data_IF_083773254954
#
_entry.id   IF_083773254954
#
_cell.length_a   1.000
_cell.length_b   1.000
_cell.length_c   1.000
_cell.angle_alpha   90.00
_cell.angle_beta   90.00
_cell.angle_gamma   90.00
#
_symmetry.space_group_name_H-M   'P 1'
#
loop_
_entity.id
_entity.type
_entity.pdbx_description
1 polymer ?
#
# COMPACT_ATOMS: atom_id res chain seq x y z
N UNK A 1 -17.46 3.83 56.60
CA UNK A 1 -17.21 2.63 55.29
C UNK A 1 -16.23 3.36 54.63
N UNK A 2 -14.91 2.75 54.65
CA UNK A 2 -13.82 2.61 53.93
C UNK A 2 -14.11 1.76 52.40
N UNK A 3 -13.87 2.14 51.26
CA UNK A 3 -14.05 1.23 49.86
C UNK A 3 -12.44 0.69 49.77
N UNK A 4 -11.99 -0.72 50.09
CA UNK A 4 -10.84 -1.14 49.64
C UNK A 4 -10.94 -0.96 48.10
N UNK A 5 -9.85 -0.71 47.93
CA UNK A 5 -9.13 -0.64 46.54
C UNK A 5 -7.93 -1.86 46.20
N UNK A 6 -9.22 -2.52 45.00
CA UNK A 6 -8.39 -3.99 44.65
C UNK A 6 -7.39 -3.19 43.55
N UNK A 7 -6.32 -3.49 43.95
CA UNK A 7 -4.92 -3.64 43.31
C UNK A 7 -4.78 -4.85 41.74
N UNK A 8 -5.51 -4.76 41.45
CA UNK A 8 -5.31 -5.94 39.80
C UNK A 8 -4.13 -5.50 39.45
N UNK A 9 -2.98 -6.72 40.17
CA UNK A 9 -1.71 -6.72 39.44
C UNK A 9 -1.75 -7.76 37.97
N UNK A 10 -1.37 -6.74 37.44
CA UNK A 10 -1.00 -7.04 35.79
C UNK A 10 -0.14 -8.64 35.90
N UNK A 11 -0.21 -9.54 35.57
CA UNK A 11 0.84 -10.44 35.03
C UNK A 11 1.54 -9.90 34.22
N UNK A 12 2.76 -10.30 33.94
CA UNK A 12 3.57 -9.70 32.43
C UNK A 12 3.25 -11.42 31.91
N UNK A 13 2.58 -10.73 30.44
CA UNK A 13 2.49 -11.83 29.52
C UNK A 13 3.79 -11.60 28.86
N UNK A 14 4.04 -12.74 29.12
CA UNK A 14 5.65 -13.66 27.89
C UNK A 14 4.66 -13.54 26.58
N UNK A 15 5.51 -12.01 25.60
CA UNK A 15 5.48 -12.78 24.45
C UNK A 15 5.58 -13.45 23.48
N UNK A 16 4.88 -14.68 22.64
CA UNK A 16 5.48 -15.89 21.93
C UNK A 16 6.78 -15.07 21.42
N UNK A 17 7.30 -16.81 21.31
CA UNK A 17 9.00 -16.33 21.07
C UNK A 17 8.55 -16.73 19.77
N UNK A 18 9.04 -16.01 18.46
CA UNK A 18 9.42 -16.43 17.33
C UNK A 18 10.26 -17.67 17.12
N UNK A 19 9.45 -18.21 16.49
CA UNK A 19 9.99 -19.48 15.87
C UNK A 19 10.22 -19.54 14.07
N UNK A 20 9.60 -19.22 13.59
CA UNK A 20 9.95 -19.11 12.24
C UNK A 20 9.55 -17.10 11.50
N UNK A 21 10.05 -16.87 10.26
CA UNK A 21 10.34 -15.56 10.03
C UNK A 21 9.58 -15.86 8.13
N UNK A 22 8.88 -15.38 7.69
CA UNK A 22 8.55 -14.92 6.30
C UNK A 22 10.00 -15.07 5.39
N UNK A 23 9.30 -15.55 4.11
CA UNK A 23 10.10 -15.56 3.43
C UNK A 23 10.53 -13.76 2.57
N UNK A 24 11.32 -13.43 1.87
CA UNK A 24 11.24 -12.12 1.33
C UNK A 24 10.20 -12.52 -0.05
N UNK A 25 9.66 -11.79 -0.91
CA UNK A 25 8.63 -11.95 -2.26
C UNK A 25 9.71 -12.30 -3.13
N UNK A 26 11.22 -11.66 -3.02
CA UNK A 26 12.11 -11.86 -4.29
C UNK A 26 12.45 -13.61 -3.97
N UNK A 27 12.81 -13.91 -3.14
CA UNK A 27 12.55 -15.69 -2.91
C UNK A 27 11.74 -16.59 -2.69
N UNK A 28 10.53 -16.55 -4.08
CA UNK A 28 9.49 -17.41 -3.54
C UNK A 28 9.47 -16.78 -5.45
N UNK A 29 9.18 -18.07 -5.92
CA UNK A 29 8.24 -17.70 -7.90
C UNK A 29 7.24 -18.68 -7.85
N UNK A 30 6.41 -18.51 -8.13
CA UNK A 30 4.87 -18.91 -8.67
C UNK A 30 5.32 -19.64 -9.86
N UNK A 31 4.87 -20.91 -10.12
CA UNK A 31 5.63 -21.67 -10.99
C UNK A 31 4.88 -22.12 -12.29
N UNK A 32 2.78 -21.77 -12.00
CA UNK A 32 2.11 -21.85 -12.59
C UNK A 32 0.62 -22.00 -11.76
N UNK A 33 -0.47 -22.42 -12.09
CA UNK A 33 -1.96 -22.22 -11.55
C UNK A 33 -2.37 -21.54 -11.21
N UNK A 34 -3.58 -21.40 -10.70
CA UNK A 34 -4.73 -20.62 -10.01
C UNK A 34 -4.14 -19.21 -9.04
N UNK A 35 -3.03 -19.28 -8.28
CA UNK A 35 -2.42 -18.25 -7.89
C UNK A 35 -1.18 -17.41 -8.99
N UNK A 36 -0.80 -18.31 -9.69
CA UNK A 36 0.03 -17.72 -10.64
C UNK A 36 -0.98 -16.69 -11.87
N UNK A 37 -2.15 -17.05 -12.58
CA UNK A 37 -3.14 -16.86 -12.91
C UNK A 37 -3.32 -15.38 -12.30
N UNK A 38 -3.72 -15.25 -11.12
CA UNK A 38 -4.67 -14.05 -10.26
C UNK A 38 -3.01 -13.16 -10.20
N UNK A 39 -1.74 -13.71 -9.91
CA UNK A 39 -0.88 -12.55 -10.00
C UNK A 39 -0.66 -11.85 -11.11
N UNK A 40 -0.88 -12.75 -12.14
CA UNK A 40 -0.52 -12.19 -13.49
C UNK A 40 -1.57 -10.66 -13.84
N UNK A 41 -3.15 -11.56 -13.24
CA UNK A 41 -4.02 -10.39 -13.71
C UNK A 41 -3.64 -9.01 -12.85
N UNK A 42 -3.64 -9.50 -11.72
CA UNK A 42 -3.28 -8.23 -10.82
C UNK A 42 -2.11 -7.30 -11.22
N UNK A 43 -1.23 -7.91 -11.61
CA UNK A 43 0.08 -7.26 -12.57
C UNK A 43 -0.12 -6.51 -13.80
N UNK A 44 -0.91 -7.15 -14.10
CA UNK A 44 -1.18 -6.21 -15.49
C UNK A 44 -2.32 -5.54 -15.43
N UNK A 45 -3.03 -5.26 -14.73
CA UNK A 45 -4.13 -4.29 -13.99
C UNK A 45 -3.37 -3.05 -12.82
N UNK A 46 -2.73 -3.19 -12.50
CA UNK A 46 -1.57 -2.35 -12.05
C UNK A 46 -0.70 -1.49 -12.75
N UNK A 47 -0.55 -2.03 -14.39
CA UNK A 47 0.21 -1.78 -15.31
C UNK A 47 -0.96 -0.49 -15.91
N UNK A 48 -2.30 -0.71 -15.90
CA UNK A 48 -3.50 0.21 -16.76
C UNK A 48 -3.73 1.35 -15.25
N UNK A 49 -3.03 1.45 -14.29
CA UNK A 49 -3.83 2.89 -12.98
C UNK A 49 -2.55 3.14 -13.76
N UNK A 50 -3.05 4.98 -14.04
CA UNK A 50 -2.48 5.98 -13.85
C UNK A 50 -1.92 6.76 -12.36
N UNK A 51 -0.96 6.77 -12.10
CA UNK A 51 -0.57 7.66 -10.88
C UNK A 51 -0.79 8.98 -10.93
N UNK A 52 -0.79 9.22 -12.44
CA UNK A 52 -1.36 11.21 -11.92
C UNK A 52 -2.40 11.28 -11.54
N UNK A 53 -3.31 10.52 -11.65
CA UNK A 53 -4.60 10.78 -11.44
C UNK A 53 -4.96 9.81 -9.87
N UNK A 54 -4.27 9.40 -9.62
CA UNK A 54 -4.53 8.89 -7.79
C UNK A 54 -3.55 10.09 -7.64
N UNK A 55 -2.76 10.82 -7.60
CA UNK A 55 -2.10 11.77 -7.26
C UNK A 55 -2.43 13.30 -6.74
N UNK A 56 -3.76 13.26 -8.01
CA UNK A 56 -4.68 14.52 -8.50
C UNK A 56 -5.20 15.04 -7.24
N UNK A 57 -5.67 14.35 -6.26
CA UNK A 57 -6.40 14.68 -5.00
C UNK A 57 -5.54 15.12 -3.78
N UNK A 58 -4.25 14.60 -4.02
CA UNK A 58 -3.09 15.22 -3.06
C UNK A 58 -2.81 16.38 -2.97
N UNK A 59 -2.39 16.59 -5.07
CA UNK A 59 -1.63 17.67 -5.40
C UNK A 59 -2.74 18.75 -5.08
N UNK A 60 -4.26 19.08 -5.32
CA UNK A 60 -5.39 19.76 -4.92
C UNK A 60 -5.70 19.96 -3.55
N UNK A 61 -5.41 19.40 -2.99
CA UNK A 61 -5.20 19.47 -1.03
C UNK A 61 -3.81 20.09 -0.57
N UNK A 62 -3.07 20.18 -1.41
CA UNK A 62 -1.90 20.74 -0.92
C UNK A 62 -1.96 22.58 -1.80
N UNK A 63 -2.55 22.57 -2.15
CA UNK A 63 -2.94 24.11 -3.01
C UNK A 63 -2.21 23.51 -4.41
N UNK A 64 -2.04 22.83 -4.65
CA UNK A 64 -1.03 22.75 -6.32
C UNK A 64 -2.36 22.49 -7.70
N UNK A 65 -1.79 22.75 -8.34
CA UNK A 65 -2.73 22.19 -9.71
C UNK A 65 -3.19 20.59 -9.39
N UNK A 66 -3.93 19.97 -10.23
CA UNK A 66 -4.76 18.81 -9.55
C UNK A 66 -3.58 18.03 -10.60
N UNK A 67 -2.80 18.19 -12.16
CA UNK A 67 -1.97 17.90 -13.27
C UNK A 67 -2.78 16.86 -14.17
N UNK A 68 -3.87 15.67 -13.48
CA UNK A 68 -4.95 15.46 -14.21
C UNK A 68 -5.89 15.21 -14.01
N UNK A 69 -7.04 14.47 -14.44
CA UNK A 69 -8.41 14.26 -13.92
C UNK A 69 -8.12 13.24 -13.08
N UNK A 70 -9.11 13.62 -11.93
CA UNK A 70 -9.22 12.44 -10.33
C UNK A 70 -9.69 11.41 -11.02
N UNK A 71 -9.69 10.49 -10.15
CA UNK A 71 -10.72 9.02 -10.76
C UNK A 71 -12.01 9.78 -10.25
N UNK A 72 -13.04 9.15 -10.77
CA UNK A 72 -14.31 8.30 -9.59
C UNK A 72 -14.42 7.60 -8.79
N UNK A 73 -15.51 7.35 -8.78
CA UNK A 73 -15.99 6.60 -7.14
C UNK A 73 -15.15 6.93 -5.87
N UNK A 74 -14.76 6.45 -5.07
CA UNK A 74 -14.51 6.49 -3.97
C UNK A 74 -13.04 7.55 -3.57
N UNK A 75 -12.75 8.09 -5.19
CA UNK A 75 -11.42 9.28 -4.84
C UNK A 75 -12.58 10.44 -5.44
N UNK A 76 -13.61 10.60 -5.38
CA UNK A 76 -14.49 12.25 -5.84
C UNK A 76 -15.49 11.75 -4.57
N UNK A 77 -15.74 10.40 -3.86
CA UNK A 77 -16.52 9.85 -3.08
C UNK A 77 -16.33 9.51 -1.29
N UNK A 78 -15.35 10.90 -0.99
CA UNK A 78 -15.25 10.59 0.51
C UNK A 78 -14.04 9.71 0.86
N UNK A 79 -13.51 8.83 0.15
CA UNK A 79 -12.07 8.44 0.51
C UNK A 79 -10.91 8.82 -0.13
N UNK A 80 -10.67 9.49 -0.49
CA UNK A 80 -9.78 9.73 -1.48
C UNK A 80 -8.48 10.00 -0.82
N UNK A 81 -7.70 9.32 -1.55
CA UNK A 81 -6.05 9.11 -1.81
C UNK A 81 -6.14 7.70 -1.01
N UNK A 82 -7.06 7.09 -0.54
CA UNK A 82 -6.64 5.68 0.33
C UNK A 82 -5.85 4.68 -0.81
N UNK A 83 -6.70 4.77 -2.61
CA UNK A 83 -6.23 3.56 -3.59
C UNK A 83 -4.82 4.24 -3.29
N UNK A 84 -4.29 5.28 -3.52
CA UNK A 84 -2.80 5.60 -4.23
C UNK A 84 -1.94 4.97 -2.86
N UNK A 85 -2.31 4.75 -1.72
CA UNK A 85 -1.62 4.04 -0.60
C UNK A 85 -1.22 2.56 -1.18
N UNK A 86 -2.58 2.13 -1.34
CA UNK A 86 -2.96 0.42 -1.37
C UNK A 86 -1.96 0.65 -3.08
N UNK A 87 -2.25 1.05 -3.92
CA UNK A 87 -1.68 1.06 -5.15
C UNK A 87 0.18 1.24 -5.33
N UNK A 88 0.19 2.06 -4.34
CA UNK A 88 1.72 2.25 -3.98
C UNK A 88 2.75 1.02 -3.93
N UNK A 89 2.02 0.35 -2.42
CA UNK A 89 1.68 -0.89 -1.76
C UNK A 89 2.22 -2.20 -3.01
N UNK A 90 1.45 -2.27 -3.47
CA UNK A 90 0.81 -3.41 -4.18
C UNK A 90 1.95 -3.92 -5.97
N UNK A 91 2.49 -1.82 -6.61
CA UNK A 91 3.30 -2.01 -6.95
C UNK A 91 4.99 -1.73 -6.57
N UNK A 92 5.09 -1.33 -5.53
CA UNK A 92 6.23 -1.60 -4.65
C UNK A 92 6.53 -3.14 -4.36
N UNK A 93 5.41 -4.28 -4.28
CA UNK A 93 5.62 -5.77 -3.67
C UNK A 93 5.53 -6.60 -5.22
N UNK A 94 5.16 -5.57 -6.52
CA UNK A 94 5.42 -6.19 -7.70
C UNK A 94 6.71 -6.65 -8.09
N UNK A 95 7.22 -5.17 -7.72
CA UNK A 95 8.48 -4.77 -8.20
C UNK A 95 9.42 -6.19 -7.42
N UNK A 96 9.05 -6.09 -6.23
CA UNK A 96 9.88 -6.67 -5.57
C UNK A 96 9.96 -8.23 -5.60
N UNK A 97 8.74 -8.68 -5.72
CA UNK A 97 8.70 -10.29 -6.65
C UNK A 97 9.60 -10.16 -7.87
N UNK A 98 9.23 -9.16 -8.83
CA UNK A 98 9.76 -9.66 -10.44
C UNK A 98 10.86 -9.24 -10.75
N UNK A 99 10.95 -8.21 -10.12
CA UNK A 99 11.92 -7.04 -10.87
C UNK A 99 11.89 -6.10 -11.88
N UNK A 100 10.63 -6.01 -12.72
CA UNK A 100 10.36 -5.39 -13.42
C UNK A 100 10.08 -3.84 -13.12
N UNK A 101 11.17 -3.39 -13.84
CA UNK A 101 11.35 -1.80 -13.46
C UNK A 101 10.01 -0.90 -14.07
N UNK A 102 8.56 -1.27 -14.56
CA UNK A 102 7.80 -0.66 -14.79
C UNK A 102 6.92 -0.64 -13.62
N UNK A 103 6.68 -0.91 -12.66
CA UNK A 103 6.33 -0.79 -11.10
C UNK A 103 6.91 -0.55 -10.41
N UNK A 104 8.62 0.02 -10.48
CA UNK A 104 9.57 0.56 -9.44
C UNK A 104 9.17 1.95 -10.17
N UNK A 105 8.86 2.55 -11.67
CA UNK A 105 8.66 4.01 -12.09
C UNK A 105 7.62 4.61 -11.82
N UNK A 106 6.21 3.43 -11.20
CA UNK A 106 5.04 3.74 -11.03
C UNK A 106 5.30 4.40 -9.48
N UNK A 107 6.41 3.36 -8.75
CA UNK A 107 6.43 4.15 -7.59
C UNK A 107 6.60 5.11 -7.33
N UNK A 108 8.09 5.37 -8.04
CA UNK A 108 9.07 6.54 -7.99
C UNK A 108 8.43 7.91 -8.48
N UNK A 109 7.57 7.63 -9.09
CA UNK A 109 6.40 8.68 -9.72
C UNK A 109 5.48 8.80 -8.60
N UNK A 110 4.91 8.03 -8.03
CA UNK A 110 4.02 8.42 -6.80
C UNK A 110 4.93 9.09 -5.93
N UNK A 111 6.03 8.69 -5.00
CA UNK A 111 6.99 8.94 -4.18
C UNK A 111 7.66 10.13 -4.35
N UNK A 112 7.82 10.54 -5.84
CA UNK A 112 8.26 12.32 -5.68
C UNK A 112 6.76 13.29 -6.14
N UNK A 113 5.84 12.65 -6.62
CA UNK A 113 4.60 13.51 -6.69
C UNK A 113 4.16 13.72 -5.04
N UNK A 114 4.03 13.16 -4.44
CA UNK A 114 3.69 12.72 -2.52
C UNK A 114 4.46 14.23 -2.00
N UNK A 115 6.14 14.09 -2.35
CA UNK A 115 7.15 14.54 -1.97
C UNK A 115 6.49 16.27 -1.97
N UNK A 116 6.41 16.53 -3.27
CA UNK A 116 5.49 17.72 -4.17
C UNK A 116 4.33 18.19 -3.14
N UNK A 117 3.79 17.23 -2.83
CA UNK A 117 2.61 17.62 -2.01
C UNK A 117 2.54 17.99 -0.39
N UNK A 118 4.13 17.71 0.25
CA UNK A 118 4.80 17.69 1.86
C UNK A 118 4.96 19.16 1.79
#
# INVERSE_FOLDING_TARGET
MTPALFLLATAPMNAPKTVATPFPLSAIRLLGGPFETSHKATATYLLEIDPARLLAGFRVNSGLPAGAEIYGGWETGGLSGHSLGHYLTACAQEYAHTGDVRYKQKVDAIVDGLVECQ
#
